data_IF_790209581963
#
_entry.id   IF_790209581963
#
_cell.length_a   1.000
_cell.length_b   1.000
_cell.length_c   1.000
_cell.angle_alpha   90.00
_cell.angle_beta   90.00
_cell.angle_gamma   90.00
#
_symmetry.space_group_name_H-M   'P 1'
#
loop_
_entity.id
_entity.type
_entity.pdbx_description
1 polymer ?
#
# COMPACT_ATOMS: atom_id res chain seq x y z
N UNK A 1 -16.60 5.36 0.03
CA UNK A 1 -16.62 4.08 -0.34
C UNK A 1 -16.87 2.78 0.49
N UNK A 2 -17.84 2.10 0.12
CA UNK A 2 -17.75 0.65 1.42
C UNK A 2 -16.79 0.30 1.62
N UNK A 3 -15.72 0.14 1.29
CA UNK A 3 -14.29 -0.38 2.17
C UNK A 3 -14.06 0.34 3.51
N UNK A 4 -14.25 2.00 3.16
CA UNK A 4 -14.35 2.79 4.80
C UNK A 4 -15.22 2.30 5.63
N UNK A 5 -16.24 1.90 5.20
CA UNK A 5 -17.58 1.80 6.18
C UNK A 5 -17.13 0.39 6.68
N UNK A 6 -16.31 -0.52 6.34
CA UNK A 6 -15.59 -1.50 6.94
C UNK A 6 -14.63 -1.62 7.94
N UNK A 7 -14.39 -0.27 8.16
CA UNK A 7 -13.04 -0.43 9.04
C UNK A 7 -13.53 -0.19 10.48
N UNK A 8 -12.83 -1.06 11.33
CA UNK A 8 -13.56 -1.22 12.94
C UNK A 8 -12.61 -0.19 13.55
N UNK A 9 -12.92 0.90 14.19
CA UNK A 9 -12.26 1.85 14.89
C UNK A 9 -11.53 1.04 16.13
N UNK A 10 -10.02 1.49 16.05
CA UNK A 10 -9.10 1.39 16.78
C UNK A 10 -8.67 -0.43 16.52
N UNK A 11 -8.68 -0.92 14.86
CA UNK A 11 -8.46 -2.53 14.49
C UNK A 11 -7.02 -2.04 14.45
N UNK A 12 -6.31 -3.44 14.85
CA UNK A 12 -5.07 -3.28 14.72
C UNK A 12 -4.63 -5.09 14.54
N UNK A 13 -3.19 -4.77 13.83
CA UNK A 13 -2.83 -6.57 13.00
C UNK A 13 -2.97 -6.64 11.95
N UNK A 14 -1.66 -7.12 11.22
CA UNK A 14 -0.98 -7.68 9.73
C UNK A 14 -2.39 -7.78 9.00
N UNK A 15 -3.67 -8.41 9.26
CA UNK A 15 -4.66 -8.46 8.63
C UNK A 15 -6.27 -7.61 9.03
N UNK A 16 -5.87 -6.51 9.60
CA UNK A 16 -7.03 -5.62 10.65
C UNK A 16 -7.60 -5.02 8.97
N UNK A 17 -8.78 -4.68 9.59
CA UNK A 17 -9.31 -3.30 9.08
C UNK A 17 -8.32 -2.31 8.60
N UNK A 18 -7.87 -1.76 9.71
CA UNK A 18 -7.12 -1.03 9.33
C UNK A 18 -5.97 -0.74 8.35
N UNK A 19 -5.12 -1.97 8.53
CA UNK A 19 -4.36 -2.29 7.44
C UNK A 19 -4.54 -2.52 6.01
N UNK A 20 -6.13 -2.86 5.97
CA UNK A 20 -6.48 -3.28 4.59
C UNK A 20 -6.98 -2.27 3.87
N UNK A 21 -7.21 -0.80 4.47
CA UNK A 21 -7.32 0.24 4.39
C UNK A 21 -6.21 1.17 3.73
N UNK A 22 -5.24 0.84 4.49
CA UNK A 22 -3.83 1.75 4.08
C UNK A 22 -2.97 0.70 2.59
N UNK A 23 -3.09 -0.26 2.52
CA UNK A 23 -3.02 -1.38 1.48
C UNK A 23 -3.47 -1.17 0.07
N UNK A 24 -4.74 -0.58 0.88
CA UNK A 24 -6.00 0.16 -0.65
C UNK A 24 -5.13 1.15 -0.89
N UNK A 25 -5.39 2.21 -0.38
CA UNK A 25 -4.40 2.85 -0.74
C UNK A 25 -3.16 3.63 -1.30
N UNK A 26 -2.45 2.27 -0.87
CA UNK A 26 -0.43 1.91 -1.72
C UNK A 26 -1.35 1.20 -2.99
N UNK A 27 -2.36 0.68 -2.96
CA UNK A 27 -2.41 0.28 -4.19
C UNK A 27 -3.48 1.24 -5.50
N UNK A 28 -3.95 2.45 -4.75
CA UNK A 28 -4.50 3.12 -5.57
C UNK A 28 -3.60 4.06 -5.82
N UNK A 29 -2.44 4.58 -5.16
CA UNK A 29 -1.53 5.24 -5.68
C UNK A 29 -0.51 4.59 -6.97
N UNK A 30 -0.53 3.40 -6.62
CA UNK A 30 0.61 2.52 -7.95
C UNK A 30 -0.47 2.40 -9.03
N UNK A 31 -1.92 2.58 -9.26
CA UNK A 31 -2.92 2.79 -9.92
C UNK A 31 -2.75 3.98 -10.80
N UNK A 32 -2.52 4.78 -9.86
CA UNK A 32 -2.52 6.56 -10.37
C UNK A 32 -1.09 6.60 -11.01
N UNK A 33 -0.19 6.29 -10.42
CA UNK A 33 1.41 6.39 -11.21
C UNK A 33 1.53 5.36 -12.57
N UNK A 34 0.82 4.39 -12.81
CA UNK A 34 0.91 3.68 -13.92
C UNK A 34 -0.35 4.50 -15.07
N UNK A 35 -1.33 5.58 -14.71
CA UNK A 35 -1.65 6.07 -15.39
C UNK A 35 -1.47 7.77 -15.66
N UNK A 36 -0.06 8.22 -14.84
CA UNK A 36 0.02 9.01 -14.79
C UNK A 36 0.82 10.10 -16.23
N UNK A 37 1.31 9.21 -17.03
CA UNK A 37 1.94 9.53 -18.01
C UNK A 37 0.68 10.08 -18.98
N UNK A 38 -0.41 8.60 -19.09
CA UNK A 38 -1.22 9.19 -20.35
C UNK A 38 -1.54 10.66 -19.74
N UNK A 39 -2.73 10.77 -18.53
CA UNK A 39 -3.52 11.76 -17.55
C UNK A 39 -2.25 12.82 -18.18
N UNK A 40 -1.36 12.84 -18.19
CA UNK A 40 -0.18 14.22 -17.95
C UNK A 40 -0.20 14.47 -19.80
N UNK A 41 -0.74 14.22 -20.48
CA UNK A 41 -0.56 14.19 -22.14
C UNK A 41 1.21 13.55 -22.32
N UNK A 42 1.57 12.86 -21.39
CA UNK A 42 3.13 12.31 -21.80
C UNK A 42 4.02 13.34 -21.13
N UNK A 43 3.54 14.36 -20.68
CA UNK A 43 4.40 15.27 -20.01
C UNK A 43 5.11 14.76 -18.77
N UNK A 44 4.83 13.46 -18.24
CA UNK A 44 5.24 12.96 -16.71
C UNK A 44 5.61 11.17 -17.88
N UNK A 45 6.75 11.35 -17.54
CA UNK A 45 7.40 10.15 -18.19
C UNK A 45 7.88 9.30 -17.24
N UNK A 46 7.18 7.45 -17.30
CA UNK A 46 7.77 6.49 -15.99
C UNK A 46 8.89 6.33 -16.33
N UNK A 47 9.95 6.44 -15.80
CA UNK A 47 11.08 4.93 -15.83
C UNK A 47 10.95 4.15 -14.78
N UNK A 48 11.90 3.09 -14.99
CA UNK A 48 11.56 1.33 -14.11
C UNK A 48 12.21 2.32 -12.68
N UNK A 49 13.10 3.03 -12.63
CA UNK A 49 13.77 3.97 -11.73
C UNK A 49 12.37 4.81 -10.53
N UNK A 50 11.75 5.42 -11.27
CA UNK A 50 10.85 6.13 -10.36
C UNK A 50 9.76 4.97 -9.95
N UNK A 51 9.23 4.21 -10.40
CA UNK A 51 8.68 3.02 -9.58
C UNK A 51 9.82 2.45 -8.68
N UNK A 52 10.70 1.83 -9.10
CA UNK A 52 11.82 1.36 -7.57
C UNK A 52 11.66 2.87 -6.52
N UNK A 53 11.77 3.69 -6.76
CA UNK A 53 11.65 4.48 -5.71
C UNK A 53 10.50 4.89 -4.79
N UNK A 54 9.47 4.76 -5.24
CA UNK A 54 7.74 4.81 -5.00
C UNK A 54 7.47 3.21 -4.10
N UNK A 55 7.93 1.94 -4.64
CA UNK A 55 8.60 1.04 -3.68
C UNK A 55 9.36 0.93 -2.41
N UNK A 56 10.60 1.30 -2.82
CA UNK A 56 11.68 2.00 -1.38
C UNK A 56 10.43 2.64 -0.30
N UNK A 57 10.15 3.83 -0.46
CA UNK A 57 9.60 4.90 -0.32
C UNK A 57 8.15 3.87 0.93
N UNK A 58 7.48 3.42 -0.28
CA UNK A 58 6.20 1.86 0.77
C UNK A 58 6.98 1.75 1.94
N UNK A 59 8.38 0.57 1.35
CA UNK A 59 8.82 -0.34 2.71
C UNK A 59 9.07 0.42 3.88
N UNK A 60 9.91 1.98 3.58
CA UNK A 60 9.90 2.67 4.83
C UNK A 60 9.38 3.45 5.16
N UNK A 61 7.94 2.96 5.07
CA UNK A 61 6.86 3.57 5.65
C UNK A 61 6.07 2.32 6.43
N UNK A 62 6.37 1.33 6.58
CA UNK A 62 5.91 -0.28 6.99
C UNK A 62 6.18 -0.18 8.38
N UNK A 63 5.26 -1.04 9.54
CA UNK A 63 4.73 -1.07 10.87
C UNK A 63 6.34 -1.29 10.94
N UNK A 64 6.81 -2.68 10.34
CA UNK A 64 7.62 -3.23 10.81
C UNK A 64 8.96 -2.53 10.55
N UNK A 65 9.18 -1.60 9.57
CA UNK A 65 10.43 -0.72 9.20
C UNK A 65 10.45 -0.01 10.86
N UNK A 66 9.41 0.87 10.73
CA UNK A 66 9.09 1.95 11.61
C UNK A 66 9.04 1.18 13.43
N UNK A 67 8.89 0.17 13.94
CA UNK A 67 8.82 -0.08 15.23
C UNK A 67 10.06 -0.71 14.95
N UNK A 68 10.58 -1.63 14.15
CA UNK A 68 12.46 -1.66 14.39
C UNK A 68 13.37 -0.45 14.72
N UNK A 69 12.98 0.19 13.80
CA UNK A 69 13.62 1.18 14.33
C UNK A 69 13.51 2.18 15.58
N UNK A 70 12.05 2.43 16.13
CA UNK A 70 11.99 2.71 17.33
C UNK A 70 11.72 1.82 18.47
N UNK A 71 11.71 0.77 18.26
CA UNK A 71 11.59 -0.44 19.34
C UNK A 71 12.54 -1.47 19.77
N UNK A 72 13.29 -1.38 18.27
CA UNK A 72 14.20 -2.55 18.28
C UNK A 72 13.15 -4.01 17.83
N UNK A 73 12.54 -4.19 17.37
CA UNK A 73 11.48 -4.97 17.34
C UNK A 73 10.21 -5.06 16.52
N UNK A 74 9.67 -6.03 15.73
CA UNK A 74 8.91 -6.00 15.33
C UNK A 74 7.73 -6.98 16.14
N UNK A 75 6.21 -5.86 15.97
CA UNK A 75 5.19 -6.42 16.84
C UNK A 75 4.02 -6.34 15.81
N UNK A 76 4.10 -7.85 15.22
CA UNK A 76 2.87 -7.29 14.07
C UNK A 76 1.38 -7.24 14.81
N UNK A 77 1.29 -7.16 15.82
CA UNK A 77 -0.55 -7.57 16.08
C UNK A 77 -0.85 -5.75 16.96
N UNK A 78 0.56 -5.49 16.88
CA UNK A 78 0.22 -3.92 16.55
C UNK A 78 0.31 -3.04 15.69
N UNK A 79 0.33 -3.86 14.08
CA UNK A 79 0.34 -2.51 13.19
C UNK A 79 -1.11 -2.35 12.56
N UNK A 80 -1.17 -1.10 12.12
CA UNK A 80 -1.69 -0.52 11.95
C UNK A 80 -2.19 0.48 10.30
N UNK A 81 -0.76 0.15 9.94
CA UNK A 81 -0.51 0.48 8.26
C UNK A 81 -0.48 -0.91 7.15
N UNK A 82 -0.11 -1.64 7.79
CA UNK A 82 0.98 -2.46 7.49
C UNK A 82 2.26 -2.83 7.22
N UNK A 83 2.85 -4.35 7.17
CA UNK A 83 4.14 -4.06 6.98
C UNK A 83 4.95 -3.62 5.59
N UNK A 84 6.48 -3.78 5.82
CA UNK A 84 7.05 -3.23 4.19
C UNK A 84 6.60 -3.92 3.12
N UNK A 85 6.86 -5.10 3.64
CA UNK A 85 6.01 -6.50 2.30
C UNK A 85 4.98 -6.00 1.87
N UNK A 86 3.77 -6.13 2.97
CA UNK A 86 2.30 -6.09 2.82
C UNK A 86 2.24 -4.59 1.94
N UNK A 87 2.64 -3.33 1.83
CA UNK A 87 2.66 -2.11 0.97
C UNK A 87 3.18 -2.43 0.11
N UNK A 88 4.69 -2.87 -0.11
CA UNK A 88 5.51 -2.63 -1.60
C UNK A 88 4.28 -3.34 -2.43
N UNK A 89 4.19 -5.02 -1.78
CA UNK A 89 3.46 -5.78 -2.40
C UNK A 89 2.04 -5.30 -3.44
N UNK A 90 1.38 -4.59 -2.67
CA UNK A 90 0.25 -3.90 -2.77
C UNK A 90 0.26 -2.55 -4.13
N UNK A 91 0.87 -1.56 -3.65
CA UNK A 91 1.95 -0.78 -4.46
C UNK A 91 1.57 -1.12 -5.68
N UNK A 92 2.81 -2.06 -5.70
CA UNK A 92 3.48 -3.12 -6.86
C UNK A 92 2.02 -3.52 -7.64
N UNK A 93 1.03 -4.25 -7.47
CA UNK A 93 -0.11 -4.47 -7.99
C UNK A 93 -0.43 -3.34 -8.43
N UNK A 94 -0.78 -2.04 -7.99
CA UNK A 94 -1.57 -1.07 -8.33
C UNK A 94 -0.78 -0.70 -9.56
N UNK A 95 0.51 -0.61 -9.79
CA UNK A 95 1.34 -0.25 -10.84
C UNK A 95 1.12 -1.62 -12.42
N UNK A 96 1.30 -2.26 -11.69
CA UNK A 96 1.02 -3.31 -12.62
C UNK A 96 -0.01 -3.90 -13.80
N UNK A 97 -1.38 -3.73 -12.82
CA UNK A 97 -2.43 -3.82 -13.17
C UNK A 97 -3.04 -2.48 -13.71
N UNK A 98 -2.58 -1.46 -13.06
CA UNK A 98 -3.28 -0.23 -13.87
C UNK A 98 -5.05 -0.05 -13.58
N UNK A 99 -5.34 -0.72 -12.37
CA UNK A 99 -6.86 -1.05 -12.62
C UNK A 99 -7.38 -0.80 -10.83
N UNK A 100 -8.08 0.14 -10.19
CA UNK A 100 -8.49 0.29 -9.36
C UNK A 100 -9.31 -1.15 -8.95
N UNK A 101 -9.93 -1.55 -9.32
CA UNK A 101 -10.49 -3.02 -8.97
C UNK A 101 -9.85 -4.28 -8.77
N UNK A 102 -8.39 -4.25 -8.84
CA UNK A 102 -7.58 -4.76 -8.35
C UNK A 102 -7.06 -4.72 -6.73
N UNK A 103 -7.37 -3.14 -6.15
CA UNK A 103 -7.53 -2.81 -4.94
C UNK A 103 -8.35 -3.38 -4.49
N UNK A 104 -8.80 -4.29 -4.05
CA UNK A 104 -10.14 -4.40 -2.95
C UNK A 104 -9.40 -5.48 -1.94
N UNK A 105 -8.53 -4.86 -0.78
CA UNK A 105 -7.89 -5.14 0.00
C UNK A 105 -8.65 -6.20 0.79
N UNK A 106 -9.92 -5.73 0.91
CA UNK A 106 -11.11 -5.98 1.80
C UNK A 106 -11.55 -7.78 1.46
N UNK A 107 -11.39 -7.93 0.36
CA UNK A 107 -11.78 -9.44 0.04
C UNK A 107 -10.29 -10.17 -0.25
N UNK A 108 -9.43 -9.40 0.17
CA UNK A 108 -8.49 -10.34 -0.48
C UNK A 108 -7.84 -11.06 0.78
N UNK A 109 -7.38 -12.87 0.22
CA UNK A 109 -7.73 -13.32 1.36
C UNK A 109 -5.81 -13.47 1.74
N UNK A 110 -5.04 -13.10 1.14
CA UNK A 110 -4.11 -13.07 1.33
C UNK A 110 -3.32 -11.47 1.14
N UNK A 111 -2.79 -10.71 2.12
CA UNK A 111 -2.20 -9.13 1.95
C UNK A 111 -0.77 -9.24 1.70
#
# INVERSE_FOLDING_TARGET
TGATNNVERGSRGADSSAVRLELQADCYAGVWVAHAPAASGGQVALDPADIEDGIRAAAAVGDDAIQKQSQGRVMPDAFTHGSSEQRMRWFRIGVEKGDPAACDTFRAARL
#
